data_IF_562362395192
#
_entry.id   IF_562362395192
#
_cell.length_a   1.000
_cell.length_b   1.000
_cell.length_c   1.000
_cell.angle_alpha   90.00
_cell.angle_beta   90.00
_cell.angle_gamma   90.00
#
_symmetry.space_group_name_H-M   'P 1'
#
loop_
_entity.id
_entity.type
_entity.pdbx_description
1 polymer ?
#
# COMPACT_ATOMS: atom_id res chain seq x y z
N UNK A 1 -18.62 -2.13 -23.57
CA UNK A 1 -19.14 -1.02 -22.29
C UNK A 1 -18.78 0.53 -22.44
N UNK A 2 -18.94 1.19 -22.47
CA UNK A 2 -18.89 2.75 -22.60
C UNK A 2 -19.56 3.38 -20.84
N UNK A 3 -18.72 3.90 -20.82
CA UNK A 3 -19.02 4.18 -19.03
C UNK A 3 -19.40 5.55 -19.13
N UNK A 4 -20.48 5.75 -18.50
CA UNK A 4 -20.79 6.92 -18.06
C UNK A 4 -20.06 8.19 -17.16
N UNK A 5 -19.55 8.58 -17.62
CA UNK A 5 -18.75 9.14 -16.74
C UNK A 5 -19.55 10.11 -15.22
N UNK A 6 -20.79 10.40 -15.42
CA UNK A 6 -21.98 11.06 -14.28
C UNK A 6 -21.72 9.54 -13.33
N UNK A 7 -21.76 8.82 -13.30
CA UNK A 7 -21.17 7.62 -12.43
C UNK A 7 -20.49 7.12 -11.74
N UNK A 8 -18.89 8.20 -11.84
CA UNK A 8 -18.01 8.09 -11.06
C UNK A 8 -17.86 8.52 -9.82
N UNK A 9 -17.64 8.44 -8.67
CA UNK A 9 -17.75 8.95 -7.79
C UNK A 9 -16.56 9.15 -7.06
N UNK A 10 -15.26 8.37 -7.51
CA UNK A 10 -14.05 8.41 -7.20
C UNK A 10 -12.72 7.80 -7.95
N UNK A 11 -11.83 7.84 -8.29
CA UNK A 11 -10.51 7.52 -9.16
C UNK A 11 -9.17 7.25 -7.99
N UNK A 12 -9.07 6.01 -7.82
CA UNK A 12 -7.75 5.26 -6.89
C UNK A 12 -6.53 5.85 -7.68
N UNK A 13 -5.32 6.11 -7.40
CA UNK A 13 -4.64 6.39 -8.42
C UNK A 13 -3.09 6.39 -7.45
N UNK A 14 -1.88 6.02 -8.53
CA UNK A 14 -0.69 5.81 -7.87
C UNK A 14 0.37 6.86 -7.46
N UNK A 15 -0.46 8.23 -7.29
CA UNK A 15 -0.04 9.49 -7.05
C UNK A 15 0.95 9.62 -8.46
N UNK A 16 1.42 9.51 -9.80
CA UNK A 16 1.97 9.59 -10.89
C UNK A 16 1.67 11.37 -11.03
N UNK A 17 2.90 11.94 -12.11
CA UNK A 17 2.33 13.37 -11.97
C UNK A 17 1.61 12.91 -13.02
N UNK A 18 1.47 12.49 -14.03
CA UNK A 18 0.63 11.47 -15.51
C UNK A 18 -0.95 11.55 -14.57
N UNK A 19 -0.93 11.42 -13.65
CA UNK A 19 -2.05 10.82 -12.93
C UNK A 19 -2.78 12.15 -12.15
N UNK A 20 -1.89 12.65 -11.53
CA UNK A 20 -2.68 13.50 -10.34
C UNK A 20 -1.83 15.51 -10.56
N UNK A 21 -1.39 15.35 -11.53
CA UNK A 21 -0.57 16.32 -12.25
C UNK A 21 -1.96 17.83 -12.20
N UNK A 22 -1.45 18.73 -11.98
CA UNK A 22 -2.47 20.51 -11.67
C UNK A 22 -3.00 20.39 -13.02
N UNK A 23 -2.61 20.70 -13.88
CA UNK A 23 -2.79 20.79 -15.53
C UNK A 23 -3.46 19.90 -16.51
N UNK A 24 -2.29 18.90 -16.51
CA UNK A 24 -2.66 17.56 -17.38
C UNK A 24 -3.27 16.52 -17.02
N UNK A 25 -2.60 16.56 -15.84
CA UNK A 25 -3.32 14.98 -15.10
C UNK A 25 -4.76 14.51 -15.22
N UNK A 26 -5.09 13.22 -15.30
CA UNK A 26 -5.86 12.36 -15.63
C UNK A 26 -7.04 12.50 -14.94
N UNK A 27 -6.46 13.04 -13.08
CA UNK A 27 -7.41 13.42 -12.28
C UNK A 27 -8.26 14.93 -12.91
N UNK A 28 -7.20 15.67 -13.37
CA UNK A 28 -7.71 17.00 -13.49
C UNK A 28 -8.68 16.67 -14.69
N UNK A 29 -8.65 16.73 -15.37
CA UNK A 29 -9.31 16.27 -16.90
C UNK A 29 -10.62 15.35 -16.29
N UNK A 30 -10.50 14.37 -15.57
CA UNK A 30 -11.65 13.82 -15.20
C UNK A 30 -12.58 14.96 -14.05
N UNK A 31 -11.84 15.89 -13.40
CA UNK A 31 -12.65 16.86 -12.38
C UNK A 31 -13.53 17.37 -13.17
N UNK A 32 -12.78 18.09 -14.17
CA UNK A 32 -13.21 18.84 -15.19
C UNK A 32 -14.72 18.71 -15.77
N UNK A 33 -15.01 17.62 -15.94
CA UNK A 33 -16.46 16.71 -16.29
C UNK A 33 -16.79 16.03 -15.50
N UNK A 34 -16.79 15.58 -13.73
CA UNK A 34 -17.03 15.41 -12.85
C UNK A 34 -16.87 16.18 -11.65
N UNK A 35 -17.80 17.22 -11.59
CA UNK A 35 -16.94 18.29 -10.71
C UNK A 35 -17.01 17.49 -8.86
N UNK A 36 -17.87 16.37 -8.87
CA UNK A 36 -18.21 15.77 -7.46
C UNK A 36 -17.13 14.39 -7.33
N UNK A 37 -15.69 14.29 -8.33
CA UNK A 37 -15.07 13.46 -8.45
C UNK A 37 -14.30 13.37 -7.25
N UNK A 38 -13.68 12.47 -6.42
CA UNK A 38 -13.25 11.94 -5.27
C UNK A 38 -11.09 11.45 -6.13
N UNK A 39 -10.25 12.25 -5.86
CA UNK A 39 -9.29 11.67 -5.90
C UNK A 39 -8.95 10.87 -4.72
N UNK A 40 -8.52 9.42 -4.69
CA UNK A 40 -7.71 8.85 -3.51
C UNK A 40 -6.61 8.12 -3.66
N UNK A 41 -5.41 9.07 -2.91
CA UNK A 41 -4.02 8.55 -3.66
C UNK A 41 -4.15 7.43 -2.63
N UNK A 42 -3.27 6.89 -3.66
CA UNK A 42 -2.37 5.40 -3.17
C UNK A 42 -1.72 5.17 -2.25
N UNK A 43 -1.98 5.01 -1.14
CA UNK A 43 -1.53 4.72 0.57
C UNK A 43 -0.48 4.32 0.56
N UNK A 44 -0.53 2.87 0.19
CA UNK A 44 0.78 2.02 0.15
C UNK A 44 1.78 3.06 -0.67
N UNK A 45 1.90 3.35 -1.67
CA UNK A 45 2.92 4.18 -2.56
C UNK A 45 3.20 5.43 -1.75
N UNK A 46 2.64 5.99 -1.22
CA UNK A 46 2.43 7.54 -0.15
C UNK A 46 2.96 6.91 1.18
N UNK A 47 2.99 6.01 1.70
CA UNK A 47 3.47 5.66 3.05
C UNK A 47 4.86 4.88 2.03
N UNK A 48 5.33 4.28 1.25
CA UNK A 48 6.52 3.76 0.42
C UNK A 48 7.38 5.25 0.63
N UNK A 49 6.73 5.99 -0.15
CA UNK A 49 7.26 7.56 -1.12
C UNK A 49 7.86 8.41 0.53
N UNK A 50 7.02 8.06 1.42
CA UNK A 50 7.02 9.22 2.88
C UNK A 50 8.64 8.66 3.20
N UNK A 51 8.75 7.06 3.46
CA UNK A 51 9.66 5.97 3.86
C UNK A 51 11.10 6.37 3.35
N UNK A 52 11.31 6.25 1.77
CA UNK A 52 11.76 6.76 0.37
C UNK A 52 13.04 7.87 0.82
N UNK A 53 12.10 8.66 0.66
CA UNK A 53 12.26 10.56 1.09
C UNK A 53 13.22 10.70 2.52
N UNK A 54 12.71 10.03 3.96
CA UNK A 54 12.56 10.41 5.20
C UNK A 54 13.96 9.63 5.22
N UNK A 55 14.68 8.67 4.73
CA UNK A 55 15.91 7.81 4.78
C UNK A 55 16.95 8.15 3.95
N UNK A 56 16.47 8.77 2.53
CA UNK A 56 17.68 9.18 1.41
C UNK A 56 18.32 10.66 1.94
N UNK A 57 17.47 11.42 2.90
CA UNK A 57 17.68 12.96 3.20
C UNK A 57 18.06 12.61 4.85
N UNK A 58 17.67 11.86 5.50
CA UNK A 58 18.53 11.64 7.16
C UNK A 58 19.38 10.59 7.59
N UNK A 59 19.32 9.48 6.94
CA UNK A 59 20.62 8.34 7.27
C UNK A 59 21.24 8.14 6.39
N UNK A 60 22.91 7.49 6.23
CA UNK A 60 23.82 7.36 6.06
C UNK A 60 23.38 6.13 4.52
N UNK A 61 23.55 6.70 3.68
CA UNK A 61 23.89 5.76 2.10
C UNK A 61 24.26 4.27 2.14
N UNK A 62 24.98 4.16 3.14
CA UNK A 62 25.71 3.15 3.04
C UNK A 62 24.74 1.68 3.95
N UNK A 63 23.96 2.20 4.54
CA UNK A 63 22.95 1.50 4.90
C UNK A 63 21.74 0.68 4.04
N UNK A 64 21.60 1.41 3.10
CA UNK A 64 20.91 0.54 1.73
C UNK A 64 21.93 0.14 0.80
N UNK A 65 23.21 0.40 1.01
CA UNK A 65 23.98 -0.32 0.10
C UNK A 65 24.58 -1.69 0.92
N UNK A 66 24.29 -2.00 2.70
CA UNK A 66 24.80 -2.69 3.19
C UNK A 66 23.35 -4.40 2.98
N UNK A 67 22.19 -3.55 2.87
CA UNK A 67 20.87 -4.43 2.78
C UNK A 67 21.02 -5.36 1.50
N UNK A 68 21.23 -4.07 0.15
CA UNK A 68 21.36 -4.16 -1.05
C UNK A 68 22.10 -5.70 -1.55
N UNK A 69 23.57 -5.46 -0.74
CA UNK A 69 24.44 -6.38 -1.34
C UNK A 69 25.15 -6.98 -1.03
N UNK A 70 24.03 -6.96 0.30
CA UNK A 70 24.33 -8.87 1.47
C UNK A 70 22.78 -9.67 0.73
N UNK A 71 22.03 -8.70 0.20
CA UNK A 71 20.93 -9.85 -0.58
C UNK A 71 21.95 -10.26 -1.97
N UNK A 72 22.65 -9.38 -2.53
CA UNK A 72 23.41 -9.68 -3.84
C UNK A 72 24.23 -11.08 -3.74
N UNK A 73 24.82 -10.69 -2.21
CA UNK A 73 26.13 -11.44 -2.58
C UNK A 73 25.40 -12.99 -2.69
N UNK A 74 24.43 -13.27 -2.08
CA UNK A 74 23.96 -14.77 -1.98
C UNK A 74 22.92 -14.88 -3.45
N UNK A 75 22.25 -14.33 -3.50
CA UNK A 75 21.16 -14.37 -5.11
C UNK A 75 22.63 -14.68 -6.78
N UNK A 76 23.36 -14.29 -6.26
CA UNK A 76 24.66 -14.39 -7.92
C UNK A 76 25.03 -16.17 -7.99
N UNK A 77 25.09 -16.60 -6.17
CA UNK A 77 25.54 -17.94 -5.99
C UNK A 77 24.73 -18.87 -5.72
N UNK A 78 24.56 -20.43 -5.90
CA UNK A 78 24.09 -20.76 -5.33
C UNK A 78 25.31 -21.77 -4.07
N UNK A 79 26.57 -21.64 -4.69
CA UNK A 79 27.65 -21.88 -3.63
C UNK A 79 27.41 -21.42 -1.92
N UNK A 80 27.70 -20.12 -2.00
CA UNK A 80 27.77 -19.01 -1.27
C UNK A 80 26.33 -19.32 -0.31
N UNK A 81 24.88 -19.56 -1.03
CA UNK A 81 23.86 -19.92 -0.18
C UNK A 81 23.94 -21.48 0.73
N UNK A 82 24.98 -22.43 0.26
CA UNK A 82 25.35 -23.44 0.74
C UNK A 82 26.28 -23.41 1.59
N UNK A 83 27.11 -22.82 1.81
CA UNK A 83 28.37 -22.24 2.74
C UNK A 83 27.48 -21.55 3.76
N UNK A 84 26.79 -20.38 3.68
CA UNK A 84 26.17 -19.65 4.73
C UNK A 84 25.13 -20.77 5.44
N UNK A 85 24.42 -21.55 4.81
CA UNK A 85 23.88 -22.14 5.44
C UNK A 85 24.41 -23.51 6.45
N UNK A 86 25.40 -24.32 5.82
CA UNK A 86 26.35 -25.16 6.58
C UNK A 86 26.70 -24.15 7.81
N UNK A 87 27.02 -23.16 8.20
CA UNK A 87 27.81 -22.09 9.08
C UNK A 87 26.62 -21.87 9.67
N UNK A 88 25.45 -21.46 9.32
CA UNK A 88 24.77 -21.25 10.55
C UNK A 88 23.81 -22.30 11.05
N UNK A 89 23.63 -23.54 10.36
CA UNK A 89 23.52 -25.27 11.20
C UNK A 89 24.02 -24.94 12.43
N UNK A 90 25.46 -24.68 12.12
CA UNK A 90 26.80 -24.91 13.13
C UNK A 90 26.54 -24.06 14.33
N UNK A 91 26.00 -22.86 13.54
CA UNK A 91 25.81 -21.72 14.81
C UNK A 91 24.50 -21.88 15.48
N UNK A 92 23.37 -22.11 14.91
CA UNK A 92 22.59 -22.00 15.32
C UNK A 92 21.74 -23.16 15.83
N UNK A 93 22.65 -24.85 16.44
CA UNK A 93 22.25 -25.89 16.77
C UNK A 93 21.13 -26.68 15.57
N UNK A 94 21.74 -26.46 14.23
CA UNK A 94 20.94 -26.90 12.95
C UNK A 94 19.59 -26.52 12.33
N UNK A 95 19.59 -25.48 12.94
CA UNK A 95 18.42 -24.00 12.31
C UNK A 95 19.51 -23.80 11.23
N UNK A 96 17.61 -23.60 10.37
CA UNK A 96 17.98 -23.17 8.90
C UNK A 96 18.17 -21.47 9.22
N UNK A 97 18.78 -21.11 8.43
CA UNK A 97 18.32 -19.60 7.46
C UNK A 97 17.61 -19.10 6.73
N UNK A 98 16.53 -17.84 7.32
CA UNK A 98 15.79 -17.32 6.52
C UNK A 98 16.20 -17.00 5.20
N UNK A 99 15.99 -17.18 3.91
CA UNK A 99 16.40 -16.56 2.68
C UNK A 99 16.59 -14.88 3.04
N UNK A 100 17.56 -14.34 2.32
CA UNK A 100 17.82 -12.71 2.68
C UNK A 100 17.11 -12.50 1.68
N UNK A 101 16.25 -11.37 1.45
CA UNK A 101 15.35 -11.01 0.95
C UNK A 101 16.09 -9.76 -0.06
N UNK A 102 15.05 -9.61 -1.01
CA UNK A 102 15.65 -8.11 -2.32
C UNK A 102 14.77 -6.99 -1.80
N UNK A 103 15.42 -6.34 -1.61
CA UNK A 103 14.92 -4.75 -1.73
C UNK A 103 14.65 -4.53 -2.87
N UNK A 104 13.52 -4.15 -3.36
CA UNK A 104 13.67 -3.38 -4.44
C UNK A 104 13.58 -2.16 -4.71
N UNK A 105 14.23 -1.36 -5.92
CA UNK A 105 14.72 0.55 -6.18
C UNK A 105 13.09 0.86 -5.86
N UNK A 106 12.56 0.38 -6.63
CA UNK A 106 10.58 1.09 -6.81
C UNK A 106 10.01 0.57 -5.33
N UNK A 107 10.14 -0.31 -4.64
CA UNK A 107 9.13 -0.71 -3.18
C UNK A 107 10.01 -0.72 -2.43
N UNK A 108 10.60 -0.08 -1.54
CA UNK A 108 10.95 -0.06 -0.29
C UNK A 108 9.93 -0.87 1.04
N UNK A 109 8.63 -0.84 0.52
CA UNK A 109 8.37 -1.79 1.57
C UNK A 109 8.69 -2.99 1.76
N UNK A 110 9.67 -4.09 1.26
CA UNK A 110 10.28 -5.30 1.09
C UNK A 110 11.52 -4.79 1.94
N UNK A 111 11.78 -3.47 2.33
CA UNK A 111 13.01 -3.11 3.34
C UNK A 111 13.00 -3.18 4.68
N UNK A 112 11.48 -3.61 5.46
CA UNK A 112 11.17 -3.80 7.00
C UNK A 112 11.47 -5.50 7.37
N UNK A 113 11.04 -6.27 6.36
CA UNK A 113 11.48 -8.14 5.69
C UNK A 113 12.94 -7.88 6.00
N UNK A 114 13.65 -7.29 5.36
CA UNK A 114 14.78 -7.28 4.56
C UNK A 114 16.07 -6.89 6.17
N UNK A 115 15.22 -5.51 6.26
CA UNK A 115 16.41 -5.23 7.91
C UNK A 115 16.12 -5.91 8.59
N UNK A 116 14.87 -6.64 9.16
CA UNK A 116 14.75 -7.94 9.47
C UNK A 116 15.15 -8.90 9.90
N UNK A 117 15.40 -9.68 8.75
CA UNK A 117 16.12 -10.89 8.49
C UNK A 117 17.62 -10.81 8.37
N UNK A 118 18.13 -9.37 8.04
CA UNK A 118 19.61 -8.96 8.02
C UNK A 118 20.07 -8.81 9.77
N UNK A 119 18.87 -8.38 10.66
CA UNK A 119 19.33 -8.52 12.08
C UNK A 119 19.11 -9.52 12.63
N UNK A 120 17.97 -10.95 12.46
CA UNK A 120 18.25 -11.86 13.06
C UNK A 120 19.24 -12.39 12.92
N UNK A 121 20.05 -12.50 11.74
CA UNK A 121 21.05 -13.07 11.32
C UNK A 121 22.65 -12.03 11.32
N UNK A 122 22.42 -11.44 12.48
CA UNK A 122 23.48 -10.28 11.88
C UNK A 122 25.13 -10.96 12.42
N UNK A 123 25.15 -11.85 13.77
CA UNK A 123 26.30 -12.20 13.87
C UNK A 123 26.92 -13.26 12.55
N UNK A 124 25.90 -14.79 12.28
CA UNK A 124 26.09 -15.24 11.15
C UNK A 124 26.69 -14.46 9.90
N UNK A 125 25.62 -13.40 9.50
CA UNK A 125 26.30 -12.39 8.80
C UNK A 125 27.80 -11.94 8.57
N UNK A 126 27.56 -11.42 9.69
CA UNK A 126 29.16 -11.10 10.49
C UNK A 126 30.45 -11.58 10.29
N UNK A 127 29.96 -13.05 10.42
CA UNK A 127 31.28 -14.32 10.68
C UNK A 127 31.16 -14.77 9.24
N UNK A 128 30.20 -15.00 8.23
CA UNK A 128 30.09 -15.58 7.14
C UNK A 128 31.74 -14.60 6.49
N UNK A 129 31.12 -13.31 6.57
CA UNK A 129 32.47 -12.27 5.83
C UNK A 129 33.14 -12.50 6.37
N UNK A 130 33.57 -12.71 7.54
CA UNK A 130 34.96 -12.66 8.43
C UNK A 130 35.61 -13.72 7.27
N UNK A 131 35.17 -14.99 7.83
CA UNK A 131 35.68 -16.38 7.08
C UNK A 131 35.69 -16.10 5.44
N UNK A 132 34.94 -15.45 5.15
CA UNK A 132 35.12 -15.62 3.34
C UNK A 132 35.71 -14.28 2.86
N UNK A 133 36.28 -13.26 3.42
CA UNK A 133 37.20 -12.38 3.48
C UNK A 133 38.83 -12.69 3.93
N UNK A 134 39.07 -14.07 4.77
CA UNK A 134 40.58 -14.42 4.80
C UNK A 134 40.36 -15.71 3.91
N UNK A 135 39.95 -16.90 3.65
CA UNK A 135 39.95 -17.48 2.50
C UNK A 135 39.56 -17.28 1.10
N UNK A 136 39.03 -16.07 0.37
CA UNK A 136 38.81 -15.72 -1.10
C UNK A 136 39.45 -14.89 -1.04
N UNK A 137 39.91 -14.07 -0.63
CA UNK A 137 40.44 -12.37 -0.65
C UNK A 137 39.67 -11.48 -1.58
N UNK A 138 38.13 -11.80 -1.39
CA UNK A 138 37.13 -11.08 -1.71
C UNK A 138 36.81 -10.04 -1.66
N UNK A 139 37.32 -8.70 -2.33
CA UNK A 139 36.57 -7.59 -1.58
C UNK A 139 35.20 -7.36 -1.60
N UNK A 140 34.92 -7.63 -2.06
CA UNK A 140 33.54 -7.30 -1.24
C UNK A 140 33.15 -8.27 0.05
N UNK A 141 33.25 -9.20 0.00
CA UNK A 141 33.35 -9.36 1.71
C UNK A 141 33.90 -8.92 2.48
N UNK A 142 35.56 -8.01 2.23
CA UNK A 142 35.77 -6.99 3.20
C UNK A 142 35.02 -6.36 3.53
N UNK A 143 34.71 -5.44 2.61
CA UNK A 143 33.80 -4.52 2.70
C UNK A 143 32.48 -4.88 3.67
N UNK A 144 31.74 -5.80 2.94
CA UNK A 144 30.25 -6.18 3.70
C UNK A 144 31.10 -5.77 5.17
N UNK A 145 32.29 -6.95 5.57
CA UNK A 145 32.39 -7.75 6.63
C UNK A 145 32.91 -5.96 7.68
N UNK A 146 33.34 -5.32 7.54
CA UNK A 146 33.78 -3.84 7.63
C UNK A 146 32.44 -3.37 7.87
N UNK A 147 31.60 -3.36 7.21
CA UNK A 147 30.30 -2.52 7.50
C UNK A 147 29.34 -3.17 8.95
N UNK A 148 29.44 -4.88 8.49
CA UNK A 148 29.08 -5.64 10.00
C UNK A 148 29.34 -5.42 11.06
N UNK A 149 30.74 -4.99 11.14
CA UNK A 149 31.99 -4.60 12.05
C UNK A 149 31.47 -3.17 12.87
N UNK A 150 30.91 -2.08 12.24
CA UNK A 150 30.82 -0.80 12.50
C UNK A 150 29.16 -0.96 13.26
N UNK A 151 29.60 -1.06 14.30
CA UNK A 151 28.44 -0.63 15.87
C UNK A 151 27.27 0.57 15.25
N UNK A 152 27.82 1.48 14.45
CA UNK A 152 26.63 2.81 14.12
C UNK A 152 25.77 2.32 13.03
N UNK A 153 25.98 1.32 11.98
CA UNK A 153 24.97 0.63 11.16
C UNK A 153 24.15 -0.42 11.81
N UNK A 154 24.74 -1.06 12.76
CA UNK A 154 23.56 -2.22 13.81
C UNK A 154 22.64 -0.66 14.52
N UNK A 155 22.87 -0.17 14.74
CA UNK A 155 22.30 0.98 15.97
C UNK A 155 21.13 1.38 14.85
N UNK A 156 21.66 2.32 13.42
CA UNK A 156 19.91 1.96 12.91
C UNK A 156 20.00 1.89 12.46
N UNK A 157 19.83 0.20 12.46
CA UNK A 157 19.01 -0.73 12.05
C UNK A 157 18.28 -0.80 12.95
N UNK A 158 18.42 -1.14 14.17
CA UNK A 158 17.30 -1.16 15.07
C UNK A 158 16.85 -0.39 15.70
N UNK A 159 17.21 1.26 14.95
CA UNK A 159 16.11 2.29 16.09
C UNK A 159 14.86 1.58 14.53
N UNK A 160 15.34 1.57 13.21
CA UNK A 160 14.79 1.63 12.14
C UNK A 160 13.73 0.15 12.01
N UNK A 161 14.46 -0.57 12.56
CA UNK A 161 13.15 -2.09 12.65
C UNK A 161 11.85 -2.06 12.78
N UNK A 162 11.31 -1.27 14.20
CA UNK A 162 10.41 -0.72 14.73
C UNK A 162 8.86 0.06 14.33
N UNK A 163 9.95 0.92 13.31
CA UNK A 163 9.17 2.10 12.67
C UNK A 163 8.38 1.46 11.11
N UNK A 164 9.84 0.44 10.79
CA UNK A 164 9.07 -0.02 9.47
C UNK A 164 8.03 -1.39 9.77
N UNK A 165 8.31 -2.10 10.52
CA UNK A 165 7.77 -2.94 10.84
C UNK A 165 6.06 -1.95 11.28
N UNK A 166 5.76 -1.16 12.06
CA UNK A 166 4.84 -0.18 12.17
C UNK A 166 3.75 0.30 10.76
N UNK A 167 4.53 0.61 10.06
CA UNK A 167 4.39 1.14 8.61
C UNK A 167 3.73 -0.27 7.74
N UNK A 168 4.86 -1.10 7.97
CA UNK A 168 4.50 -2.20 7.07
C UNK A 168 3.19 -2.77 7.18
N UNK A 169 2.59 -2.90 8.84
CA UNK A 169 1.16 -3.61 9.48
C UNK A 169 0.39 -2.65 8.97
N UNK A 170 0.51 -1.16 8.56
CA UNK A 170 -0.62 -0.76 8.33
C UNK A 170 -0.67 -0.89 6.60
N UNK A 171 0.31 -0.86 5.33
CA UNK A 171 0.15 -1.18 4.25
C UNK A 171 0.21 -2.67 3.94
N UNK A 172 0.37 -3.55 4.67
CA UNK A 172 -0.26 -4.88 4.55
C UNK A 172 -2.22 -5.37 4.29
N UNK A 173 -2.21 -4.60 5.42
CA UNK A 173 -3.48 -3.85 5.95
C UNK A 173 -4.18 -3.28 4.56
N UNK A 174 -3.80 -2.60 3.69
CA UNK A 174 -4.52 -2.03 2.67
C UNK A 174 -3.88 -2.44 1.26
N UNK A 175 -3.28 -3.36 1.76
CA UNK A 175 -3.70 -4.22 0.20
C UNK A 175 -4.12 -5.89 0.48
N UNK A 176 -4.98 -6.01 1.77
CA UNK A 176 -5.57 -7.26 1.90
C UNK A 176 -7.23 -6.71 1.36
N UNK A 177 -7.52 -7.62 0.80
CA UNK A 177 -8.82 -7.64 0.72
C UNK A 177 -10.22 -8.20 1.65
N UNK A 178 -9.86 -8.57 2.64
CA UNK A 178 -10.41 -9.26 3.90
C UNK A 178 -10.75 -8.11 4.97
N UNK A 179 -9.84 -6.99 5.39
CA UNK A 179 -10.32 -6.01 5.74
C UNK A 179 -11.11 -4.99 5.86
N UNK A 180 -11.75 -4.56 6.71
CA UNK A 180 -12.85 -3.48 6.81
C UNK A 180 -12.43 -2.28 6.29
N UNK A 181 -12.65 -2.11 5.38
CA UNK A 181 -12.04 -1.09 4.73
C UNK A 181 -12.24 0.76 5.16
N UNK A 182 -13.43 0.55 5.66
CA UNK A 182 -13.40 1.91 6.32
C UNK A 182 -12.83 2.04 7.68
N UNK A 183 -12.05 0.68 7.87
CA UNK A 183 -11.31 1.17 9.65
C UNK A 183 -9.72 1.50 9.19
N UNK A 184 -9.85 1.42 7.72
CA UNK A 184 -8.23 1.22 7.22
C UNK A 184 -7.83 2.48 7.39
N UNK A 185 -8.42 3.70 7.60
CA UNK A 185 -8.18 5.10 7.58
C UNK A 185 -7.96 5.38 8.99
N UNK A 186 -8.51 4.82 9.80
CA UNK A 186 -8.16 5.07 11.50
C UNK A 186 -6.57 4.04 11.96
N UNK A 187 -6.15 3.65 10.94
CA UNK A 187 -5.38 2.31 11.31
C UNK A 187 -4.05 3.74 10.78
N UNK A 188 -4.24 4.15 9.81
CA UNK A 188 -3.51 5.33 9.39
C UNK A 188 -2.94 6.00 10.36
N UNK A 189 -4.60 6.97 10.87
CA UNK A 189 -4.14 8.04 11.80
C UNK A 189 -3.00 7.20 13.08
N UNK A 190 -3.49 6.29 13.26
CA UNK A 190 -3.09 5.96 15.26
C UNK A 190 -1.17 6.12 14.66
N UNK A 191 -0.82 5.42 13.48
CA UNK A 191 0.91 5.10 12.83
C UNK A 191 1.34 6.79 12.84
N UNK A 192 0.18 7.68 12.13
CA UNK A 192 0.77 8.72 12.41
C UNK A 192 0.69 9.86 13.69
N UNK A 193 -0.08 9.13 14.54
CA UNK A 193 0.28 9.65 15.83
C UNK A 193 1.03 9.08 16.79
N UNK A 194 1.78 8.03 16.85
CA UNK A 194 2.50 7.08 17.23
C UNK A 194 4.10 7.68 17.09
N UNK A 195 4.08 7.63 15.30
CA UNK A 195 5.15 8.72 15.39
C UNK A 195 5.70 9.98 15.71
N UNK A 196 4.15 10.86 15.73
CA UNK A 196 4.17 12.38 16.22
C UNK A 196 4.48 11.56 17.74
N UNK A 197 4.29 11.08 18.58
CA UNK A 197 4.26 11.00 20.03
C UNK A 197 5.93 10.43 20.61
N UNK A 198 6.63 9.78 19.49
CA UNK A 198 7.66 9.01 19.64
C UNK A 198 8.56 10.67 19.51
N UNK A 199 7.96 11.66 19.08
CA UNK A 199 8.84 13.14 19.03
C UNK A 199 9.09 14.35 19.98
N UNK A 200 7.53 14.19 20.26
CA UNK A 200 7.14 15.32 21.65
C UNK A 200 6.94 15.15 22.25
N UNK A 201 7.14 15.73 23.26
CA UNK A 201 6.65 15.76 24.64
C UNK A 201 5.61 15.09 25.36
N UNK A 202 5.80 14.35 26.42
CA UNK A 202 4.54 13.44 26.73
C UNK A 202 3.30 14.20 26.66
N UNK A 203 3.46 15.68 27.74
CA UNK A 203 2.54 16.42 27.84
C UNK A 203 2.07 17.12 26.38
N UNK A 204 2.33 17.18 25.34
CA UNK A 204 1.68 17.38 24.27
C UNK A 204 -0.07 16.68 23.93
N UNK A 205 -0.84 17.92 23.74
CA UNK A 205 -2.41 16.87 23.45
C UNK A 205 -2.28 17.43 21.75
N UNK A 206 -1.66 17.85 20.91
CA UNK A 206 -1.78 18.62 19.90
C UNK A 206 -2.68 17.30 18.90
N UNK A 207 -3.69 17.82 18.19
CA UNK A 207 -3.86 16.99 17.32
C UNK A 207 -2.58 17.17 15.94
N UNK A 208 -1.53 15.83 16.00
CA UNK A 208 -0.66 16.17 14.83
C UNK A 208 -0.71 16.48 13.67
N UNK A 209 -2.02 15.56 12.89
CA UNK A 209 -2.67 16.11 11.59
C UNK A 209 -2.88 17.07 11.46
N UNK A 210 -3.37 18.41 12.90
CA UNK A 210 -4.51 19.44 12.17
C UNK A 210 -3.42 20.72 12.44
N UNK A 211 -2.15 20.50 13.59
CA UNK A 211 -1.59 21.31 14.00
C UNK A 211 0.07 21.10 13.74
N UNK A 212 0.93 21.97 13.43
CA UNK A 212 2.40 22.13 13.64
C UNK A 212 2.74 20.90 14.82
N UNK A 213 3.99 20.12 15.28
CA UNK A 213 4.35 19.81 16.07
C UNK A 213 6.16 20.25 16.67
N UNK A 214 6.76 21.37 15.73
CA UNK A 214 7.50 21.72 15.58
C UNK A 214 8.32 22.02 16.89
N UNK A 215 7.28 22.90 17.58
CA UNK A 215 7.11 23.78 18.70
C UNK A 215 7.06 22.89 19.88
N UNK A 216 7.30 21.74 20.52
CA UNK A 216 6.54 20.69 20.90
C UNK A 216 7.87 19.33 21.07
N UNK A 217 8.89 19.37 20.24
CA UNK A 217 10.10 18.57 20.14
C UNK A 217 10.51 18.26 21.20
N UNK A 218 10.91 16.75 21.67
CA UNK A 218 11.57 16.52 22.76
C UNK A 218 12.96 16.46 22.55
N UNK A 219 13.75 17.26 22.85
CA UNK A 219 15.21 17.13 22.84
C UNK A 219 15.46 16.07 22.84
N UNK A 220 15.48 14.71 23.79
CA UNK A 220 16.17 13.94 23.94
C UNK A 220 14.82 12.44 23.29
N UNK A 221 14.56 12.49 22.58
CA UNK A 221 13.30 11.28 22.37
C UNK A 221 13.91 10.17 22.49
N UNK A 222 13.00 8.85 23.36
CA UNK A 222 12.72 7.48 22.90
C UNK A 222 13.14 6.67 21.79
N UNK A 223 14.50 6.25 21.47
CA UNK A 223 14.70 5.80 20.37
C UNK A 223 14.44 4.16 19.99
N UNK A 224 13.97 3.60 21.12
CA UNK A 224 13.69 1.94 21.22
C UNK A 224 14.37 1.29 22.22
N UNK A 225 13.70 0.40 22.37
CA UNK A 225 14.61 -0.81 24.07
C UNK A 225 15.36 -1.37 23.00
N UNK A 226 16.01 -1.68 21.79
CA UNK A 226 17.14 -2.55 21.75
C UNK A 226 17.92 -1.29 21.16
N UNK A 227 18.19 0.37 20.74
CA UNK A 227 18.67 0.82 20.49
C UNK A 227 19.40 1.23 21.25
N UNK A 228 18.78 1.88 22.69
CA UNK A 228 18.75 2.32 24.18
C UNK A 228 19.83 1.57 24.87
N UNK A 229 19.31 -0.58 24.47
CA UNK A 229 20.17 -1.09 25.23
C UNK A 229 21.32 -1.44 24.24
N UNK A 230 21.65 -0.98 23.54
CA UNK A 230 22.90 -1.32 22.40
C UNK A 230 23.41 0.26 22.72
N UNK A 231 23.13 1.16 22.91
CA UNK A 231 24.13 2.56 23.25
C UNK A 231 24.60 2.14 24.56
N UNK A 232 23.75 2.14 25.42
CA UNK A 232 24.03 1.54 26.77
C UNK A 232 25.51 0.39 26.83
N UNK A 233 24.89 -0.51 26.12
CA UNK A 233 26.14 -1.31 26.13
C UNK A 233 27.41 -0.87 25.25
N UNK A 234 27.73 0.10 24.54
CA UNK A 234 28.80 0.77 23.43
C UNK A 234 28.97 1.82 24.51
N UNK A 235 28.57 2.03 25.96
CA UNK A 235 29.33 3.58 26.32
C UNK A 235 30.11 2.79 27.52
N UNK A 236 29.37 1.34 27.95
CA UNK A 236 30.19 0.39 29.04
C UNK A 236 31.31 0.29 28.56
N UNK A 237 31.40 -0.38 27.02
CA UNK A 237 32.34 -0.96 26.40
C UNK A 237 33.73 -0.09 26.01
N UNK A 238 33.16 1.39 25.92
CA UNK A 238 34.18 2.48 25.38
C UNK A 238 34.26 2.83 24.32
N UNK A 239 33.12 2.02 23.46
CA UNK A 239 33.30 2.21 22.12
C UNK A 239 32.91 3.49 21.80
N UNK A 240 31.62 3.93 21.98
CA UNK A 240 30.94 5.16 21.43
C UNK A 240 31.36 6.55 22.73
N UNK A 241 31.79 7.81 22.15
CA UNK A 241 31.77 8.71 22.91
C UNK A 241 30.34 9.83 22.26
N UNK A 242 30.37 10.69 23.38
CA UNK A 242 29.06 11.34 23.55
C UNK A 242 28.81 12.11 22.12
N UNK A 243 29.95 12.69 21.47
CA UNK A 243 29.63 13.52 20.26
C UNK A 243 28.96 12.43 19.14
N UNK A 244 29.75 11.60 19.16
CA UNK A 244 28.96 10.42 18.53
C UNK A 244 27.80 9.89 18.17
N UNK A 245 27.71 9.10 19.29
CA UNK A 245 26.48 9.37 20.34
C UNK A 245 25.29 10.51 20.07
N UNK A 246 25.74 11.59 20.61
CA UNK A 246 24.53 12.51 20.27
C UNK A 246 24.26 13.20 18.56
N UNK A 247 25.35 12.59 17.46
CA UNK A 247 24.93 12.60 16.16
C UNK A 247 24.27 11.58 15.79
N UNK A 248 24.02 10.60 16.17
CA UNK A 248 23.46 9.18 15.50
C UNK A 248 21.89 9.44 16.61
N UNK A 249 21.88 10.30 17.40
CA UNK A 249 20.36 10.30 17.86
C UNK A 249 20.03 11.12 17.15
N UNK A 250 20.43 12.22 16.92
CA UNK A 250 19.78 13.73 15.52
C UNK A 250 19.50 13.32 14.46
N UNK A 251 20.14 12.25 13.80
CA UNK A 251 19.65 11.84 12.61
C UNK A 251 18.67 10.99 12.89
N UNK A 252 18.44 10.50 13.43
CA UNK A 252 17.58 9.31 14.09
C UNK A 252 16.04 10.48 14.63
N UNK A 253 16.25 11.33 15.21
CA UNK A 253 15.10 12.38 15.43
C UNK A 253 14.65 12.74 14.22
N UNK A 254 16.03 13.24 13.20
CA UNK A 254 15.67 13.79 11.71
C UNK A 254 15.12 12.86 10.61
N UNK A 255 14.98 11.77 11.13
CA UNK A 255 14.77 10.63 9.88
C UNK A 255 12.63 10.64 10.80
N UNK A 256 12.48 10.81 11.85
CA UNK A 256 11.35 10.47 12.36
C UNK A 256 10.95 12.11 12.39
N UNK A 257 10.90 13.10 12.16
CA UNK A 257 10.78 14.76 11.75
C UNK A 257 10.31 14.51 10.44
N UNK A 258 11.47 14.12 9.45
CA UNK A 258 11.34 13.76 8.04
C UNK A 258 10.00 13.01 7.54
N UNK A 259 10.58 11.64 7.98
CA UNK A 259 8.68 10.71 8.04
C UNK A 259 7.73 11.26 8.73
N UNK A 260 7.64 12.21 9.77
CA UNK A 260 6.10 12.57 10.14
C UNK A 260 5.91 13.88 9.10
N UNK A 261 6.64 14.42 8.49
CA UNK A 261 6.25 15.68 7.89
C UNK A 261 6.02 14.43 5.96
N UNK A 262 6.62 14.19 5.59
CA UNK A 262 6.03 13.22 4.37
C UNK A 262 4.56 13.13 4.76
N UNK A 263 4.33 11.78 5.58
CA UNK A 263 3.48 11.32 5.86
C UNK A 263 2.69 12.21 5.69
N UNK A 264 2.66 13.32 6.82
CA UNK A 264 1.36 14.29 6.85
C UNK A 264 0.90 15.13 5.72
N UNK A 265 1.95 15.29 4.56
CA UNK A 265 1.96 16.15 3.23
C UNK A 265 1.43 15.07 2.10
N UNK A 266 1.34 13.50 2.44
CA UNK A 266 0.94 12.61 1.55
C UNK A 266 -0.82 12.05 1.50
N UNK A 267 -0.86 12.42 2.91
CA UNK A 267 -2.59 12.45 3.48
C UNK A 267 -3.39 13.30 2.20
N UNK A 268 -4.67 12.49 1.95
CA UNK A 268 -5.46 13.76 1.04
C UNK A 268 -5.96 14.99 2.32
N UNK A 269 -6.27 16.28 1.73
CA UNK A 269 -6.60 17.00 2.39
C UNK A 269 -7.81 16.86 3.10
N UNK A 270 -8.60 16.32 2.36
CA UNK A 270 -9.66 15.89 3.42
C UNK A 270 -9.86 14.22 3.86
N UNK A 271 -8.45 14.00 5.00
CA UNK A 271 -8.15 12.56 5.32
C UNK A 271 -9.21 13.28 6.80
N UNK A 272 -9.19 14.12 7.48
CA UNK A 272 -9.70 14.61 8.91
C UNK A 272 -11.52 14.30 8.06
N UNK A 273 -12.03 14.62 7.09
CA UNK A 273 -13.43 14.17 6.63
C UNK A 273 -13.93 12.37 6.20
N UNK A 274 -12.51 12.15 5.67
CA UNK A 274 -12.61 11.20 5.27
C UNK A 274 -12.64 9.70 6.21
N UNK A 275 -11.61 10.12 7.69
CA UNK A 275 -11.79 9.24 8.82
C UNK A 275 -13.16 9.11 9.12
N UNK A 276 -13.83 9.56 9.00
CA UNK A 276 -15.88 9.23 9.87
C UNK A 276 -16.75 8.89 8.71
N UNK A 277 -15.34 8.32 7.93
CA UNK A 277 -16.23 6.96 6.81
C UNK A 277 -16.05 5.46 8.09
N UNK A 278 -15.26 5.88 9.05
CA UNK A 278 -15.05 4.97 9.76
C UNK A 278 -16.65 4.91 10.37
N UNK A 279 -17.07 5.44 10.65
CA UNK A 279 -18.94 5.92 11.45
C UNK A 279 -19.82 4.63 10.64
N UNK A 280 -19.80 4.25 9.64
CA UNK A 280 -20.34 3.75 8.61
C UNK A 280 -19.98 2.38 8.91
N UNK A 281 -18.79 1.76 9.79
CA UNK A 281 -19.26 0.55 10.06
C UNK A 281 -20.04 0.02 11.11
N UNK A 282 -20.42 -1.72 11.12
CA UNK A 282 -21.01 -2.29 12.25
C UNK A 282 -20.89 -1.72 13.64
N UNK A 283 -19.84 -1.84 13.50
CA UNK A 283 -19.59 -1.46 15.22
C UNK A 283 -19.85 -0.02 15.69
N UNK A 284 -19.94 0.78 14.86
CA UNK A 284 -20.13 2.18 15.01
C UNK A 284 -21.46 2.46 14.56
N UNK A 285 -21.84 2.15 13.74
CA UNK A 285 -23.55 2.39 13.27
C UNK A 285 -24.52 1.40 14.11
N UNK A 286 -24.01 0.50 15.22
CA UNK A 286 -25.06 -0.37 16.17
C UNK A 286 -24.87 0.56 17.26
N UNK A 287 -24.08 1.78 17.65
CA UNK A 287 -23.81 1.77 18.78
C UNK A 287 -25.11 2.66 19.12
N UNK A 288 -25.47 2.81 20.50
CA UNK A 288 -26.32 4.00 21.42
C UNK A 288 -25.92 5.11 20.88
N UNK A 289 -24.97 5.57 21.31
CA UNK A 289 -24.61 7.28 21.03
C UNK A 289 -23.63 7.06 19.94
N UNK A 290 -23.74 7.95 18.16
CA UNK A 290 -23.62 8.20 17.36
C UNK A 290 -23.02 9.36 17.60
N UNK A 291 -21.62 9.24 16.83
CA UNK A 291 -21.44 10.29 16.30
C UNK A 291 -22.04 11.24 14.80
N UNK A 292 -21.53 12.65 14.97
CA UNK A 292 -22.38 13.04 13.68
C UNK A 292 -22.05 13.08 12.24
N UNK A 293 -22.84 12.32 11.16
CA UNK A 293 -22.41 12.27 10.09
C UNK A 293 -22.53 12.98 9.15
N UNK A 294 -23.14 14.17 9.64
CA UNK A 294 -23.68 15.19 8.43
C UNK A 294 -22.56 15.88 7.79
N UNK A 295 -21.14 16.05 8.00
CA UNK A 295 -19.80 17.06 7.44
C UNK A 295 -19.49 15.50 6.58
N UNK A 296 -19.42 14.54 6.56
CA UNK A 296 -19.62 13.08 5.69
C UNK A 296 -20.50 13.49 4.73
N UNK A 297 -21.74 13.40 4.94
CA UNK A 297 -22.46 13.44 3.92
C UNK A 297 -22.54 14.78 2.96
N UNK A 298 -22.18 15.54 3.45
CA UNK A 298 -21.94 17.57 3.04
C UNK A 298 -21.09 16.91 2.01
N UNK A 299 -19.89 16.61 2.59
CA UNK A 299 -18.70 16.26 1.83
C UNK A 299 -19.10 15.49 0.09
N UNK A 300 -19.48 14.16 0.15
CA UNK A 300 -19.74 12.86 -0.49
C UNK A 300 -21.13 13.79 -1.54
N UNK A 301 -22.08 14.47 -1.24
CA UNK A 301 -23.80 14.52 -1.37
C UNK A 301 -23.64 15.68 -1.58
N UNK A 302 -23.07 17.17 -0.99
CA UNK A 302 -23.87 18.05 -0.75
C UNK A 302 -24.76 18.06 0.40
N UNK A 303 -25.48 19.29 0.18
CA UNK A 303 -26.41 18.87 1.43
C UNK A 303 -27.68 18.58 1.44
N UNK A 304 -27.84 17.46 0.24
CA UNK A 304 -28.87 16.48 -0.56
C UNK A 304 -28.93 15.45 1.03
N UNK A 305 -30.27 15.32 0.98
CA UNK A 305 -30.69 13.95 2.01
C UNK A 305 -30.13 14.05 3.56
N UNK A 306 -28.94 14.87 3.80
CA UNK A 306 -28.82 14.79 5.08
C UNK A 306 -29.90 14.13 6.27
N UNK A 307 -30.89 15.43 6.41
CA UNK A 307 -32.23 15.00 7.10
C UNK A 307 -32.55 13.44 7.68
N UNK A 308 -33.21 12.95 6.07
CA UNK A 308 -33.15 11.63 5.32
C UNK A 308 -32.58 10.22 5.78
N UNK A 309 -31.20 11.02 5.79
CA UNK A 309 -30.04 9.32 6.10
C UNK A 309 -29.76 9.67 7.99
N UNK A 310 -29.91 10.88 8.30
CA UNK A 310 -30.23 11.08 9.62
C UNK A 310 -30.67 9.88 10.31
N UNK A 311 -32.64 10.45 10.16
CA UNK A 311 -33.20 10.01 10.34
C UNK A 311 -33.42 8.33 10.24
N UNK A 312 -32.91 7.86 9.13
CA UNK A 312 -32.56 6.20 8.92
C UNK A 312 -31.81 6.22 9.94
N UNK A 313 -30.71 7.15 9.94
CA UNK A 313 -29.19 6.13 11.17
C UNK A 313 -29.43 6.23 12.46
N UNK A 314 -30.22 6.85 12.48
CA UNK A 314 -31.23 6.80 14.41
C UNK A 314 -32.17 5.67 14.39
N UNK A 315 -32.73 5.42 13.23
CA UNK A 315 -33.85 4.18 12.81
C UNK A 315 -33.46 2.83 13.90
N UNK A 316 -32.04 2.63 12.82
CA UNK A 316 -31.27 1.75 12.30
C UNK A 316 -30.82 0.16 13.72
N UNK A 317 -31.20 0.52 14.71
CA UNK A 317 -31.20 0.21 15.91
C UNK A 317 -32.47 -0.61 16.41
N UNK A 318 -33.33 0.26 15.85
CA UNK A 318 -34.60 -0.66 16.19
C UNK A 318 -34.43 -2.09 15.26
N UNK A 319 -34.12 -2.63 14.83
CA UNK A 319 -33.73 -3.59 14.03
C UNK A 319 -33.43 -4.68 14.25
N UNK A 320 -33.24 -5.91 14.61
CA UNK A 320 -32.23 -6.84 15.00
C UNK A 320 -31.42 -7.27 13.41
N UNK A 321 -30.14 -6.87 13.52
CA UNK A 321 -29.71 -7.80 11.87
C UNK A 321 -29.35 -8.85 12.19
N UNK A 322 -29.00 -9.55 11.66
CA UNK A 322 -28.18 -10.93 11.51
C UNK A 322 -27.03 -10.50 11.47
N UNK A 323 -26.40 -9.74 10.92
CA UNK A 323 -25.06 -9.45 10.34
C UNK A 323 -24.36 -8.32 11.56
N UNK A 324 -23.84 -8.26 12.58
CA UNK A 324 -23.05 -7.35 13.22
C UNK A 324 -21.86 -7.20 13.51
N UNK A 325 -21.03 -8.26 12.75
CA UNK A 325 -19.41 -8.42 12.89
C UNK A 325 -18.89 -8.01 11.52
N UNK A 326 -19.82 -7.95 10.04
CA UNK A 326 -19.50 -8.01 8.85
C UNK A 326 -19.69 -6.79 8.16
N UNK A 327 -19.07 -5.30 8.51
CA UNK A 327 -19.36 -4.64 7.80
C UNK A 327 -20.15 -4.67 6.23
N UNK A 328 -19.78 -5.13 5.13
CA UNK A 328 -19.90 -5.38 4.28
C UNK A 328 -21.01 -5.90 3.71
N UNK A 329 -21.40 -7.09 5.02
CA UNK A 329 -23.24 -8.20 5.21
C UNK A 329 -23.85 -7.61 5.89
N UNK A 330 -23.34 -6.60 6.19
CA UNK A 330 -24.04 -5.84 7.37
C UNK A 330 -25.39 -4.84 6.15
N UNK A 331 -24.64 -3.99 5.56
CA UNK A 331 -24.91 -2.84 4.54
C UNK A 331 -25.80 -3.76 3.31
N UNK A 332 -25.11 -4.64 3.01
CA UNK A 332 -26.30 -5.36 1.77
C UNK A 332 -27.17 -6.03 2.62
N UNK A 333 -27.13 -6.49 3.58
CA UNK A 333 -28.49 -7.05 4.55
C UNK A 333 -29.34 -5.76 4.46
N UNK A 334 -28.58 -4.83 4.97
CA UNK A 334 -29.97 -3.27 5.17
C UNK A 334 -30.21 -2.77 3.91
N UNK A 335 -29.41 -3.00 2.51
CA UNK A 335 -30.20 -2.54 1.59
C UNK A 335 -31.19 -3.50 1.05
N UNK A 336 -31.52 -4.61 1.20
CA UNK A 336 -32.50 -6.10 1.19
C UNK A 336 -33.30 -5.96 2.05
N UNK A 337 -33.33 -5.21 3.40
CA UNK A 337 -34.22 -5.15 3.86
C UNK A 337 -35.63 -4.52 3.22
N UNK A 338 -36.60 -4.66 3.92
CA UNK A 338 -38.14 -4.57 3.79
C UNK A 338 -38.98 -4.70 4.54
N UNK A 339 -39.51 -3.75 4.75
CA UNK A 339 -40.95 -3.42 5.86
C UNK A 339 -42.09 -4.12 5.68
N UNK A 340 -43.09 -3.79 5.89
CA UNK A 340 -44.40 -4.79 6.31
C UNK A 340 -45.29 -4.48 4.66
N UNK A 341 -44.86 -3.01 3.74
CA UNK A 341 -45.21 -2.40 2.81
C UNK A 341 -44.36 -2.97 1.47
N UNK A 342 -43.36 -3.73 1.76
CA UNK A 342 -41.82 -4.28 0.67
C UNK A 342 -40.98 -2.94 0.16
N UNK A 343 -41.45 -1.49 1.20
CA UNK A 343 -40.52 -0.86 0.88
C UNK A 343 -39.20 -0.81 1.95
N UNK A 344 -38.27 -0.63 1.07
CA UNK A 344 -36.82 0.00 2.18
C UNK A 344 -36.67 1.50 3.00
N UNK A 345 -36.74 1.13 4.15
CA UNK A 345 -36.93 2.28 5.34
C UNK A 345 -35.57 3.11 4.92
N UNK A 346 -34.49 2.21 5.06
CA UNK A 346 -33.05 2.93 5.21
C UNK A 346 -32.52 3.04 3.87
N UNK A 347 -33.26 3.11 2.58
CA UNK A 347 -32.85 2.80 1.29
C UNK A 347 -31.38 3.99 0.65
N UNK A 348 -31.69 5.63 1.39
CA UNK A 348 -30.83 6.37 1.31
C UNK A 348 -29.43 6.12 1.99
N UNK A 349 -29.83 5.36 3.33
CA UNK A 349 -28.50 5.58 4.00
C UNK A 349 -27.84 4.43 3.34
N UNK A 350 -28.34 2.93 2.97
CA UNK A 350 -27.92 2.16 2.50
C UNK A 350 -26.83 2.33 1.38
N UNK A 351 -27.45 3.44 0.12
CA UNK A 351 -27.57 3.47 -0.64
C UNK A 351 -25.93 4.67 -0.30
N UNK A 352 -26.15 5.57 0.39
CA UNK A 352 -25.21 6.20 0.90
C UNK A 352 -23.43 4.94 1.46
N UNK A 353 -24.27 4.54 2.36
CA UNK A 353 -22.75 3.29 3.02
C UNK A 353 -22.18 2.71 2.10
N UNK A 354 -23.20 2.08 0.85
CA UNK A 354 -22.62 1.49 -0.50
C UNK A 354 -21.37 2.22 -0.84
N UNK A 355 -21.81 3.41 -1.69
CA UNK A 355 -21.04 4.08 -1.92
C UNK A 355 -20.13 4.83 -0.98
N UNK A 356 -19.62 4.38 -0.31
CA UNK A 356 -18.80 4.86 0.64
C UNK A 356 -17.50 3.12 0.54
N UNK A 357 -18.17 2.39 0.94
CA UNK A 357 -17.89 1.03 0.84
C UNK A 357 -16.78 0.81 -0.49
N UNK A 358 -17.38 1.36 -1.35
CA UNK A 358 -17.19 0.76 -2.95
C UNK A 358 -15.81 1.92 -3.13
N UNK A 359 -15.50 2.72 -2.61
CA UNK A 359 -14.08 3.78 -2.63
C UNK A 359 -12.93 3.11 -2.87
N UNK A 360 -12.05 3.32 -3.30
CA UNK A 360 -10.56 2.84 -3.76
C UNK A 360 -9.83 3.05 -2.78
N UNK A 361 -9.98 2.69 -1.81
CA UNK A 361 -9.47 3.04 -0.66
C UNK A 361 -8.57 1.64 -0.31
N UNK A 362 -8.19 1.12 -0.90
CA UNK A 362 -7.96 -0.38 -0.71
C UNK A 362 -7.16 -0.90 -2.24
N UNK A 363 -5.76 -0.90 -2.69
CA UNK A 363 -5.16 -1.34 -3.58
C UNK A 363 -4.59 -2.59 -3.86
N UNK A 364 -5.82 -3.52 -2.96
CA UNK A 364 -5.68 -5.34 -2.64
C UNK A 364 -6.27 -5.28 -4.52
N UNK A 365 -7.66 -4.96 -5.14
CA UNK A 365 -7.62 -5.12 -6.53
C UNK A 365 -6.52 -4.62 -7.68
N UNK A 366 -5.95 -3.68 -7.28
CA UNK A 366 -4.94 -3.47 -8.48
C UNK A 366 -4.03 -4.31 -8.75
N UNK A 367 -3.10 -4.37 -7.48
CA UNK A 367 -2.22 -5.46 -7.25
C UNK A 367 -2.63 -7.04 -7.75
N UNK A 368 -3.67 -7.77 -7.57
CA UNK A 368 -4.17 -8.74 -8.10
C UNK A 368 -4.07 -8.49 -9.51
N UNK A 369 -4.51 -7.18 -9.95
CA UNK A 369 -4.72 -7.13 -11.59
C UNK A 369 -3.17 -7.55 -12.23
N UNK A 370 -2.46 -6.87 -11.50
CA UNK A 370 -1.15 -6.48 -11.54
C UNK A 370 -0.67 -7.99 -11.48
N UNK A 371 -0.56 -9.12 -10.88
CA UNK A 371 -0.44 -10.29 -10.54
C UNK A 371 -1.09 -11.03 -11.64
N UNK A 372 -1.89 -11.01 -11.96
CA UNK A 372 -2.47 -11.83 -12.92
C UNK A 372 -2.03 -11.22 -14.17
N UNK A 373 -1.55 -9.98 -14.65
CA UNK A 373 -1.34 -9.69 -15.63
C UNK A 373 -0.03 -10.15 -16.21
N UNK A 374 1.17 -9.90 -15.65
CA UNK A 374 2.00 -11.01 -15.08
C UNK A 374 2.51 -12.44 -15.49
N UNK A 375 1.36 -12.87 -15.22
CA UNK A 375 1.24 -14.37 -15.49
C UNK A 375 0.95 -14.84 -17.01
N UNK A 376 -0.37 -13.75 -17.53
CA UNK A 376 -0.78 -13.77 -18.69
C UNK A 376 0.47 -13.21 -19.74
N UNK A 377 1.14 -12.19 -19.59
CA UNK A 377 2.61 -11.24 -20.31
C UNK A 377 3.56 -11.76 -19.56
N UNK A 378 4.21 -12.89 -19.26
CA UNK A 378 5.21 -13.41 -18.81
C UNK A 378 6.46 -13.26 -19.77
N UNK A 379 7.66 -13.53 -19.82
CA UNK A 379 9.09 -13.14 -20.00
C UNK A 379 8.86 -14.14 -21.52
N UNK A 380 8.33 -15.09 -21.73
CA UNK A 380 7.99 -15.98 -22.74
C UNK A 380 7.02 -15.35 -23.93
N UNK A 381 6.30 -14.86 -23.28
CA UNK A 381 4.77 -14.09 -23.50
C UNK A 381 4.43 -12.65 -23.84
N UNK A 382 5.86 -12.18 -23.86
CA UNK A 382 6.16 -10.60 -23.93
C UNK A 382 5.52 -9.72 -25.11
N UNK A 383 5.72 -9.91 -26.04
CA UNK A 383 5.00 -9.54 -27.42
C UNK A 383 3.31 -9.82 -27.55
N UNK A 384 2.38 -10.53 -26.69
CA UNK A 384 1.20 -10.37 -26.75
C UNK A 384 0.58 -8.95 -26.94
N UNK A 385 -0.60 -8.66 -27.81
CA UNK A 385 -0.89 -7.76 -28.36
C UNK A 385 -2.26 -7.39 -27.16
N UNK A 386 -2.32 -6.72 -27.06
CA UNK A 386 -3.25 -5.42 -25.75
C UNK A 386 -4.41 -6.01 -25.72
N UNK A 387 -5.26 -6.24 -27.41
CA UNK A 387 -7.10 -6.16 -27.16
C UNK A 387 -6.57 -7.89 -26.66
N UNK A 388 -5.17 -9.07 -27.27
CA UNK A 388 -5.01 -10.23 -26.59
C UNK A 388 -5.06 -10.67 -24.92
N UNK A 389 -4.23 -9.79 -24.48
CA UNK A 389 -4.13 -9.36 -22.92
C UNK A 389 -5.38 -9.04 -22.25
N UNK A 390 -5.83 -8.01 -22.64
CA UNK A 390 -7.14 -7.45 -22.46
C UNK A 390 -8.66 -8.92 -22.20
N UNK A 391 -8.74 -9.47 -23.61
CA UNK A 391 -9.65 -10.41 -23.16
C UNK A 391 -9.45 -11.25 -22.16
N UNK A 392 -8.16 -12.21 -22.67
CA UNK A 392 -7.88 -13.18 -21.28
C UNK A 392 -8.07 -12.31 -19.96
N UNK A 393 -7.94 -11.31 -19.26
CA UNK A 393 -8.02 -10.96 -18.32
C UNK A 393 -9.32 -10.95 -17.97
N UNK A 394 -10.54 -10.15 -18.87
CA UNK A 394 -11.86 -9.90 -18.50
C UNK A 394 -12.15 -11.33 -18.52
N UNK A 395 -11.68 -12.50 -19.26
CA UNK A 395 -12.49 -13.73 -19.06
C UNK A 395 -12.29 -14.78 -17.78
N UNK A 396 -10.71 -13.71 -17.25
CA UNK A 396 -10.49 -14.48 -16.02
C UNK A 396 -11.50 -14.35 -14.74
N UNK A 397 -10.71 -12.85 -14.92
CA UNK A 397 -12.05 -11.99 -14.12
C UNK A 397 -13.79 -12.05 -13.81
N UNK A 398 -13.85 -12.37 -15.37
CA UNK A 398 -15.55 -12.41 -15.30
C UNK A 398 -15.80 -14.19 -14.85
N UNK A 399 -14.69 -15.02 -15.00
CA UNK A 399 -14.99 -16.52 -14.69
C UNK A 399 -15.34 -16.01 -12.97
N UNK A 400 -14.20 -15.84 -12.77
CA UNK A 400 -13.27 -15.47 -11.02
C UNK A 400 -14.93 -14.79 -10.47
N UNK A 401 -15.44 -14.10 -11.06
CA UNK A 401 -16.60 -12.71 -10.17
C UNK A 401 -18.29 -14.19 -10.43
N UNK A 402 -17.97 -14.92 -11.45
CA UNK A 402 -19.18 -15.78 -11.04
C UNK A 402 -18.92 -17.36 -10.34
N UNK A 403 -17.83 -17.47 -9.64
CA UNK A 403 -17.21 -18.38 -9.01
C UNK A 403 -16.78 -19.55 -9.73
N UNK A 404 -16.65 -19.75 -11.00
CA UNK A 404 -16.16 -20.41 -12.16
C UNK A 404 -14.33 -20.21 -12.01
N UNK A 405 -13.64 -21.03 -12.82
CA UNK A 405 -12.58 -21.45 -13.21
C UNK A 405 -12.52 -22.11 -14.76
N UNK A 406 -11.59 -22.29 -15.48
CA UNK A 406 -11.36 -22.88 -16.74
C UNK A 406 -11.52 -24.50 -17.00
N UNK A 407 -11.63 -24.93 -15.68
CA UNK A 407 -11.84 -26.52 -15.83
C UNK A 407 -13.29 -26.53 -15.46
N UNK A 408 -13.87 -25.79 -15.00
CA UNK A 408 -15.55 -26.04 -14.67
C UNK A 408 -16.45 -24.81 -15.76
N UNK A 409 -15.89 -24.29 -16.12
CA UNK A 409 -16.83 -23.59 -17.14
C UNK A 409 -16.66 -24.22 -18.17
N UNK A 410 -18.20 -24.73 -18.62
CA UNK A 410 -18.47 -25.34 -20.04
C UNK A 410 -18.28 -23.89 -21.39
N UNK A 411 -17.88 -23.87 -22.17
CA UNK A 411 -18.16 -23.09 -23.12
C UNK A 411 -19.41 -23.19 -23.86
N UNK A 412 -20.36 -21.94 -24.17
CA UNK A 412 -20.99 -22.80 -24.99
C UNK A 412 -21.31 -23.36 -26.03
N UNK A 413 -22.04 -23.78 -26.82
CA UNK A 413 -22.12 -24.80 -28.06
C UNK A 413 -21.71 -23.62 -28.81
N UNK A 414 -22.41 -22.91 -29.17
CA UNK A 414 -22.00 -21.72 -30.23
C UNK A 414 -20.74 -21.04 -30.38
N UNK A 415 -20.02 -20.64 -29.17
CA UNK A 415 -19.00 -20.40 -28.89
C UNK A 415 -17.82 -21.51 -29.95
N UNK A 416 -17.68 -22.34 -29.28
CA UNK A 416 -17.74 -23.76 -29.85
C UNK A 416 -17.47 -24.13 -30.96
N UNK A 417 -18.57 -24.01 -31.69
CA UNK A 417 -19.16 -23.95 -33.13
C UNK A 417 -18.18 -22.63 -34.10
N UNK A 418 -17.65 -21.55 -33.42
CA UNK A 418 -16.91 -20.84 -33.91
C UNK A 418 -15.84 -21.25 -33.95
N UNK A 419 -15.41 -21.98 -32.98
CA UNK A 419 -13.51 -22.27 -32.83
C UNK A 419 -13.08 -22.87 -34.36
N UNK A 420 -12.19 -22.26 -35.21
CA UNK A 420 -11.68 -23.15 -36.25
C UNK A 420 -12.33 -22.64 -37.56
N UNK A 421 -13.33 -21.57 -37.49
CA UNK A 421 -14.39 -21.27 -38.53
C UNK A 421 -13.76 -19.97 -38.74
N UNK A 422 -14.47 -19.75 -40.42
CA UNK A 422 -13.43 -18.24 -40.98
C UNK A 422 -14.15 -16.98 -39.80
N UNK A 423 -15.28 -17.16 -39.77
CA UNK A 423 -15.85 -16.24 -39.19
C UNK A 423 -14.93 -15.61 -38.05
N UNK A 424 -14.61 -16.33 -37.08
CA UNK A 424 -13.88 -16.29 -35.91
C UNK A 424 -12.43 -15.28 -36.41
N UNK A 425 -11.90 -15.52 -37.27
CA UNK A 425 -11.00 -14.96 -38.13
C UNK A 425 -10.82 -13.90 -38.94
N UNK A 426 -12.25 -13.76 -39.15
CA UNK A 426 -12.56 -12.62 -40.47
C UNK A 426 -12.18 -11.27 -39.96
N UNK A 427 -12.82 -11.44 -38.82
CA UNK A 427 -13.30 -9.91 -38.16
C UNK A 427 -11.74 -9.10 -38.31
N UNK A 428 -10.91 -9.60 -38.42
CA UNK A 428 -9.59 -8.75 -38.43
C UNK A 428 -8.69 -8.22 -39.50
N UNK A 429 -9.43 -8.72 -40.93
CA UNK A 429 -9.04 -7.92 -42.33
C UNK A 429 -9.42 -6.29 -42.66
N UNK A 430 -10.96 -6.32 -41.99
CA UNK A 430 -10.82 -4.70 -41.99
C UNK A 430 -9.64 -3.44 -41.24
N UNK A 431 -9.36 -4.69 -39.80
CA UNK A 431 -8.11 -3.07 -39.16
C UNK A 431 -6.96 -3.57 -39.70
N UNK A 432 -6.39 -4.73 -40.30
CA UNK A 432 -5.53 -4.75 -40.70
C UNK A 432 -4.04 -3.89 -41.72
N UNK A 433 -4.95 -3.08 -42.26
CA UNK A 433 -4.50 -2.36 -43.28
C UNK A 433 -4.25 -1.33 -43.06
N UNK A 434 -4.25 -0.54 -42.03
CA UNK A 434 -3.53 0.27 -40.80
C UNK A 434 -2.57 -0.04 -40.64
N UNK A 435 -1.31 -0.24 -41.04
CA UNK A 435 -0.24 -0.74 -40.55
C UNK A 435 0.50 0.94 -40.26
N UNK A 436 -0.08 1.23 -38.81
CA UNK A 436 1.11 2.19 -38.37
C UNK A 436 2.59 1.82 -38.26
N UNK A 437 3.81 1.90 -38.88
CA UNK A 437 4.93 1.84 -38.95
C UNK A 437 5.62 2.25 -37.55
N UNK A 438 6.23 1.54 -37.00
CA UNK A 438 7.31 1.66 -35.82
C UNK A 438 7.81 3.37 -36.20
N UNK A 439 7.34 4.70 -35.58
CA UNK A 439 8.72 5.79 -35.48
C UNK A 439 7.34 6.00 -34.53
N UNK A 440 7.71 6.58 -32.78
CA UNK A 440 7.91 7.45 -32.16
C UNK A 440 6.42 6.88 -31.53
N UNK A 441 6.18 6.23 -30.04
CA UNK A 441 5.31 5.93 -29.23
C UNK A 441 5.30 7.83 -28.45
N UNK A 442 4.84 8.55 -29.05
CA UNK A 442 4.35 9.59 -28.29
C UNK A 442 2.99 9.83 -28.65
N UNK A 443 2.04 9.50 -28.83
CA UNK A 443 0.63 9.47 -28.63
C UNK A 443 -0.44 8.10 -28.34
N UNK A 444 -0.85 8.38 -26.67
CA UNK A 444 -1.57 7.50 -26.26
C UNK A 444 -2.98 8.24 -27.04
N UNK A 445 -3.55 7.95 -27.67
CA UNK A 445 -4.98 8.05 -28.16
C UNK A 445 -6.27 7.61 -27.75
N UNK A 446 -6.56 8.15 -26.58
CA UNK A 446 -7.74 7.93 -25.92
C UNK A 446 -9.21 8.70 -27.10
N UNK A 447 -9.07 8.00 -27.85
CA UNK A 447 -10.48 8.32 -28.71
C UNK A 447 -11.74 8.57 -28.02
N UNK A 448 -11.62 10.17 -27.50
CA UNK A 448 -12.93 10.53 -27.50
C UNK A 448 -13.11 11.49 -28.92
N UNK A 449 -14.11 11.43 -29.43
CA UNK A 449 -14.64 12.29 -30.53
C UNK A 449 -16.22 11.94 -30.63
N UNK A 450 -17.27 12.99 -31.11
CA UNK A 450 -18.46 13.39 -31.01
C UNK A 450 -18.60 12.92 -32.26
N UNK A 451 -19.83 12.47 -33.04
CA UNK A 451 -20.49 12.76 -34.14
C UNK A 451 -21.90 12.25 -33.78
N UNK A 452 -22.43 13.79 -33.30
CA UNK A 452 -23.92 13.67 -33.91
C UNK A 452 -24.07 14.48 -35.45
N UNK A 453 -25.02 14.27 -35.74
CA UNK A 453 -25.74 14.21 -36.62
C UNK A 453 -26.35 12.79 -37.50
N UNK A 454 -27.80 12.43 -36.87
CA UNK A 454 -29.19 12.50 -37.84
C UNK A 454 -29.83 11.14 -37.03
#
# INVERSE_FOLDING_TARGET
MKLDLQNLLAIGTDNASVMVGINNGVYAKLKAVVPSLILIRCLCHSLQLAVSHAMIDTLPRNLEFLIHETYNWFSKSSMRQIKYTQLYETINCGERPLQILQVSDTRWLSIEAAVDRTLHQWLELKTHFNMTRLSEKCYTAEILYKMYCDETNLLYLLFLKPILSEIQVVNKAFQSEKNDHLKLLKDLNIVVQEISKKLVLPSCKVDPLLSSIDDYLDPKPYLGYSFEKKIEQLRKDGKINACDEQGIRERCKSFLLNLFKQLKQRLPENVAILKKISLLSVDNVLKAVKEPIQSLVEYMNGSKDIDAIELQLSKINLIDWTNKTDTIKFWDEVNKYRDASGNNPFAKLAAFALSMLILPYSNAQVERVFSQLNLVKNKVRNKMSIKMTNAILTIRFGLKRNGKCCYNYVLPPEVLRQIGSKEAYTKKAAESSSQVTDKNDDDINFCFNECDQF
#
